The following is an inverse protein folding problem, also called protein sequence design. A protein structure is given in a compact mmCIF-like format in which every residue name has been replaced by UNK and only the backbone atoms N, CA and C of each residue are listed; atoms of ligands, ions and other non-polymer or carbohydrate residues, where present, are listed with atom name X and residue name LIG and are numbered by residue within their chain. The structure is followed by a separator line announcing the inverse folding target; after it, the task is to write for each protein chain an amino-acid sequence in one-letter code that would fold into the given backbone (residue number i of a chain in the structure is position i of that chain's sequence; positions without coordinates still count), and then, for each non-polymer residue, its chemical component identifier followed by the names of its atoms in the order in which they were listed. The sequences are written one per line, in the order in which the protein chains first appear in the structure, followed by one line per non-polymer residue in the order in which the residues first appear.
data_IF_198809454167
#
_entry.id   IF_198809454167
#
_cell.length_a   1.000
_cell.length_b   1.000
_cell.length_c   1.000
_cell.angle_alpha   90.00
_cell.angle_beta   90.00
_cell.angle_gamma   90.00
#
_symmetry.space_group_name_H-M   'P 1'
#
loop_
_entity.id
_entity.type
_entity.pdbx_description
1 polymer ?
#
# COMPACT_ATOMS: atom_id res chain seq x y z
N UNK A 1 -5.89 11.38 -8.43
CA UNK A 1 -4.61 11.33 -9.25
C UNK A 1 -4.08 10.75 -7.85
N UNK A 2 -3.11 9.39 -8.47
CA UNK A 2 -2.20 8.97 -7.16
C UNK A 2 -1.07 10.07 -6.67
N UNK A 3 -1.00 9.64 -5.83
CA UNK A 3 0.58 10.35 -5.13
C UNK A 3 1.87 9.93 -5.61
N UNK A 4 1.66 8.54 -5.78
CA UNK A 4 2.90 7.71 -6.48
C UNK A 4 2.03 7.49 -7.90
N UNK A 5 3.02 7.20 -9.13
CA UNK A 5 2.32 6.75 -10.33
C UNK A 5 3.30 5.56 -10.49
N UNK A 6 2.04 5.04 -11.32
CA UNK A 6 2.23 3.51 -11.35
C UNK A 6 3.76 2.83 -11.90
N UNK A 7 4.38 2.20 -11.73
CA UNK A 7 6.19 1.55 -11.89
C UNK A 7 5.35 0.49 -12.94
N UNK A 8 6.90 0.73 -13.45
CA UNK A 8 6.96 -0.65 -14.37
C UNK A 8 7.58 -1.92 -14.49
N UNK A 9 7.78 -1.86 -13.04
CA UNK A 9 8.42 -3.24 -12.37
C UNK A 9 7.67 -4.44 -11.94
N UNK A 10 7.37 -5.06 -11.50
CA UNK A 10 7.39 -6.17 -11.26
C UNK A 10 6.74 -6.61 -9.76
N UNK A 11 7.28 -5.69 -9.06
CA UNK A 11 7.36 -5.12 -7.52
C UNK A 11 6.45 -3.51 -7.77
N UNK A 12 6.09 -2.77 -6.55
CA UNK A 12 5.63 -1.65 -6.01
C UNK A 12 6.53 -0.89 -4.92
N UNK A 13 7.51 -1.73 -4.41
CA UNK A 13 8.49 -1.03 -3.15
C UNK A 13 9.43 -1.79 -3.02
N UNK A 14 10.69 -1.18 -2.45
CA UNK A 14 11.62 -1.61 -1.77
C UNK A 14 11.83 -1.21 -0.21
N UNK A 15 11.77 -1.90 0.62
CA UNK A 15 11.77 -1.84 1.59
C UNK A 15 13.02 -1.79 2.35
N UNK A 16 14.25 -1.06 3.12
CA UNK A 16 15.25 -1.47 3.47
C UNK A 16 15.37 -2.38 4.81
N UNK A 17 15.98 -3.20 4.70
CA UNK A 17 15.90 -4.24 6.44
C UNK A 17 16.54 -3.92 7.22
N UNK A 18 16.51 -4.44 8.26
CA UNK A 18 16.84 -3.95 10.04
C UNK A 18 18.58 -4.59 9.74
N UNK A 19 18.68 -5.63 9.03
CA UNK A 19 20.25 -6.23 9.99
C UNK A 19 21.14 -5.91 9.01
N UNK A 20 22.41 -6.38 9.55
CA UNK A 20 24.00 -6.46 8.99
C UNK A 20 24.16 -7.72 8.19
N UNK A 21 24.74 -8.33 6.91
CA UNK A 21 24.38 -7.24 6.05
C UNK A 21 23.33 -6.88 5.58
N UNK A 22 22.91 -5.56 4.77
CA UNK A 22 22.06 -5.01 3.84
C UNK A 22 21.07 -5.86 3.45
N UNK A 23 20.22 -5.71 3.56
CA UNK A 23 19.04 -6.34 3.22
C UNK A 23 17.45 -5.99 2.74
N UNK A 24 16.85 -5.97 1.73
CA UNK A 24 15.81 -5.35 1.34
C UNK A 24 14.37 -6.16 0.91
N UNK A 25 13.70 -5.70 0.99
CA UNK A 25 12.34 -6.20 0.85
C UNK A 25 11.38 -6.19 -0.33
N UNK A 26 11.35 -6.58 -1.10
CA UNK A 26 11.08 -6.34 -2.85
C UNK A 26 9.38 -6.56 -2.52
N UNK A 27 8.32 -5.46 -2.24
CA UNK A 27 6.99 -5.94 -2.75
C UNK A 27 6.29 -5.86 -3.57
N UNK A 28 5.28 -7.00 -3.72
CA UNK A 28 4.24 -6.93 -4.93
C UNK A 28 3.39 -7.52 -4.09
N UNK A 29 1.95 -6.96 -4.28
CA UNK A 29 1.12 -6.92 -3.42
C UNK A 29 0.94 -7.29 -2.20
N UNK A 30 0.27 -8.71 -2.34
CA UNK A 30 0.44 -9.43 -0.70
C UNK A 30 1.64 -10.50 -0.73
N UNK A 31 2.84 -10.02 -1.57
CA UNK A 31 3.93 -11.11 -1.38
C UNK A 31 5.14 -9.77 -1.48
N UNK A 32 6.29 -10.97 -0.81
CA UNK A 32 7.14 -10.11 -0.68
C UNK A 32 8.89 -11.00 -0.98
N UNK A 33 9.82 -10.37 -1.37
CA UNK A 33 11.25 -11.09 -1.71
C UNK A 33 12.06 -10.61 -0.97
N UNK A 34 12.99 -11.18 -0.06
CA UNK A 34 13.63 -10.46 0.54
C UNK A 34 15.09 -11.02 -0.27
N UNK A 35 16.07 -9.92 -0.19
CA UNK A 35 17.45 -10.12 -0.85
C UNK A 35 18.26 -9.35 0.22
N UNK A 36 19.71 -9.88 -0.41
CA UNK A 36 20.73 -9.13 0.10
C UNK A 36 21.46 -8.78 -1.30
N UNK A 37 22.51 -8.47 -1.16
CA UNK A 37 23.28 -7.60 -2.22
C UNK A 37 23.91 -9.18 -3.09
N UNK A 38 24.01 -10.36 -2.42
CA UNK A 38 24.32 -11.50 -2.87
C UNK A 38 23.76 -12.38 -3.10
N UNK A 39 22.56 -12.60 -2.64
CA UNK A 39 21.01 -13.63 -2.96
C UNK A 39 20.21 -13.35 -2.62
N UNK A 40 18.59 -13.99 -3.14
CA UNK A 40 17.59 -14.73 -2.52
C UNK A 40 18.02 -14.84 -0.94
N UNK A 41 17.12 -14.03 -0.33
CA UNK A 41 16.87 -14.78 1.24
C UNK A 41 15.68 -15.81 1.85
N UNK A 42 14.50 -15.09 0.97
CA UNK A 42 13.28 -15.40 1.39
C UNK A 42 12.77 -15.08 0.43
N UNK A 43 11.37 -15.86 -0.25
CA UNK A 43 10.19 -15.28 -0.76
C UNK A 43 8.91 -15.55 -0.22
N UNK A 44 7.18 -15.11 0.22
CA UNK A 44 6.78 -15.60 0.69
C UNK A 44 5.71 -14.31 0.72
N UNK A 45 4.22 -14.25 1.49
CA UNK A 45 3.21 -13.71 1.89
C UNK A 45 4.56 -12.03 2.83
N UNK A 46 4.12 -10.74 2.42
CA UNK A 46 4.51 -9.66 2.95
C UNK A 46 4.24 -9.87 4.49
N UNK A 47 3.10 -10.18 4.83
CA UNK A 47 2.68 -10.12 6.36
C UNK A 47 3.30 -10.86 7.37
N UNK A 48 4.23 -11.82 6.92
CA UNK A 48 4.98 -12.54 6.98
C UNK A 48 6.69 -12.41 7.21
N UNK A 49 6.97 -11.43 6.65
CA UNK A 49 8.26 -11.08 6.29
C UNK A 49 8.94 -10.56 7.89
N UNK A 50 9.88 -10.58 8.27
CA UNK A 50 10.60 -10.32 9.47
C UNK A 50 10.17 -10.92 10.98
N UNK A 51 9.92 -11.64 10.77
CA UNK A 51 8.75 -12.42 12.13
C UNK A 51 8.11 -11.71 12.12
N UNK A 52 6.98 -11.19 10.98
CA UNK A 52 5.66 -10.78 11.71
C UNK A 52 5.98 -9.46 11.69
N UNK A 53 7.03 -8.73 11.86
CA UNK A 53 6.84 -7.44 12.19
C UNK A 53 5.72 -6.59 11.44
N UNK A 54 5.65 -7.39 10.68
CA UNK A 54 4.57 -6.79 9.35
C UNK A 54 3.25 -7.17 9.42
N UNK A 55 3.08 -7.96 10.73
CA UNK A 55 2.13 -8.53 10.68
C UNK A 55 0.92 -7.16 11.53
N UNK A 56 -0.60 -7.32 10.72
CA UNK A 56 -1.80 -6.43 10.97
C UNK A 56 -1.29 -4.82 10.40
N UNK A 57 -0.72 -4.64 9.60
CA UNK A 57 -1.17 -3.73 8.37
C UNK A 57 -2.10 -3.87 7.46
N UNK A 58 -3.38 -2.77 7.97
CA UNK A 58 -4.71 -3.08 7.36
C UNK A 58 -4.92 -3.13 5.81
N UNK A 59 -5.85 -3.62 5.01
CA UNK A 59 -6.07 -3.50 3.73
C UNK A 59 -5.89 -1.19 3.90
N UNK A 60 -5.80 -1.18 2.49
CA UNK A 60 -5.67 -1.97 1.47
C UNK A 60 -3.98 -2.05 1.47
N UNK A 61 -3.55 -1.51 2.31
CA UNK A 61 -1.72 -1.88 2.27
C UNK A 61 -1.01 -2.69 2.58
N UNK A 62 -2.05 -3.48 2.87
CA UNK A 62 -1.20 -5.11 2.77
C UNK A 62 -1.15 -5.56 1.71
N UNK A 63 -2.29 -5.55 0.64
CA UNK A 63 -2.46 -6.44 -1.04
C UNK A 63 -1.73 -5.02 -2.12
N UNK A 64 -1.95 -4.26 -1.91
CA UNK A 64 -1.70 -2.85 -2.69
C UNK A 64 -0.96 -1.58 -2.73
N UNK A 65 -0.16 -1.82 -1.65
CA UNK A 65 1.01 -0.97 -1.36
C UNK A 65 1.60 -0.74 -2.82
N UNK A 66 1.72 0.94 -3.35
CA UNK A 66 2.23 1.64 -4.74
C UNK A 66 3.46 2.08 -4.36
N UNK A 67 4.17 2.09 -3.07
CA UNK A 67 5.30 2.74 -2.89
C UNK A 67 5.66 2.20 -1.59
N UNK A 68 6.71 2.37 -0.77
CA UNK A 68 7.25 2.36 0.51
C UNK A 68 8.60 3.21 0.68
N UNK A 69 8.71 3.56 1.77
CA UNK A 69 9.83 4.34 2.14
C UNK A 69 10.04 4.09 3.76
N UNK A 70 11.55 3.93 3.85
CA UNK A 70 12.31 3.76 5.58
C UNK A 70 11.91 5.59 6.30
N UNK A 71 11.35 5.03 7.27
CA UNK A 71 11.04 6.86 8.19
C UNK A 71 12.40 6.33 9.86
N UNK A 72 13.41 7.19 9.18
CA UNK A 72 14.49 6.96 10.18
C UNK A 72 14.35 7.78 11.62
N UNK A 73 13.74 7.43 12.40
CA UNK A 73 13.80 8.09 13.45
C UNK A 73 14.36 7.75 14.89
N UNK A 74 14.16 8.04 16.14
CA UNK A 74 15.01 7.89 17.37
C UNK A 74 15.77 6.17 16.97
N UNK A 75 17.20 6.18 17.63
CA UNK A 75 17.33 4.79 18.07
C UNK A 75 16.48 3.79 18.82
N UNK A 76 16.30 2.43 17.71
CA UNK A 76 15.37 1.85 18.01
C UNK A 76 14.03 1.45 17.54
N UNK A 77 13.65 2.79 16.99
CA UNK A 77 12.23 2.77 16.59
C UNK A 77 12.38 2.45 14.87
N UNK A 78 11.56 1.93 14.17
CA UNK A 78 11.54 1.73 13.15
C UNK A 78 10.48 1.49 12.36
N UNK A 79 10.25 2.48 11.21
CA UNK A 79 9.29 3.12 10.53
C UNK A 79 8.83 2.61 9.37
N UNK A 80 7.93 2.47 8.69
CA UNK A 80 8.19 2.35 7.02
C UNK A 80 6.02 3.21 7.03
N UNK A 81 6.34 4.06 6.20
CA UNK A 81 5.68 4.67 5.44
C UNK A 81 5.03 3.89 4.15
N UNK A 82 3.96 2.93 4.13
CA UNK A 82 3.17 2.73 3.08
C UNK A 82 2.16 3.23 1.98
N UNK A 83 2.19 3.63 0.80
CA UNK A 83 0.72 4.49 0.27
C UNK A 83 0.71 3.42 -0.71
N UNK A 84 -0.58 3.95 -1.55
CA UNK A 84 -1.41 3.70 -1.92
C UNK A 84 -2.72 4.62 -2.38
N UNK A 85 -2.55 5.06 -3.59
CA UNK A 85 -3.61 6.12 -3.92
C UNK A 85 -2.30 7.69 -3.41
N UNK A 86 -3.68 8.55 -2.67
CA UNK A 86 -3.21 9.36 -1.90
C UNK A 86 -2.79 9.41 -0.70
N UNK A 87 -3.53 7.41 0.14
CA UNK A 87 -3.66 7.58 1.61
C UNK A 87 -1.95 6.75 1.75
N UNK A 88 -1.67 7.25 2.97
CA UNK A 88 -0.37 6.27 3.69
C UNK A 88 -0.88 5.79 4.88
N UNK A 89 -0.02 5.03 5.12
CA UNK A 89 0.02 4.30 6.50
C UNK A 89 1.60 4.17 7.05
N UNK A 90 1.72 5.13 8.07
CA UNK A 90 2.68 5.01 9.18
C UNK A 90 2.96 3.89 9.99
N UNK A 91 3.85 2.74 9.55
CA UNK A 91 3.72 1.95 10.20
C UNK A 91 4.86 1.22 11.15
N UNK A 92 4.55 1.32 12.59
CA UNK A 92 5.87 0.82 13.46
C UNK A 92 5.84 -0.51 13.24
N UNK A 93 7.52 -0.95 12.93
CA UNK A 93 7.41 -2.67 12.80
C UNK A 93 7.21 -3.47 14.38
N UNK A 94 5.99 -4.28 14.23
CA UNK A 94 6.36 -5.19 15.50
C UNK A 94 5.43 -4.29 16.37
N UNK A 95 4.43 -3.50 16.46
CA UNK A 95 3.75 -2.33 16.99
C UNK A 95 2.40 -2.21 16.50
N UNK A 96 2.33 -1.21 15.96
CA UNK A 96 0.85 -0.74 15.29
C UNK A 96 1.05 0.01 14.21
N UNK A 97 0.12 0.61 13.45
CA UNK A 97 -0.08 1.72 12.92
C UNK A 97 0.29 3.29 13.55
N UNK A 98 0.86 4.24 13.54
CA UNK A 98 0.83 5.86 14.06
C UNK A 98 0.07 6.17 13.63
N UNK A 99 0.13 6.16 12.16
CA UNK A 99 -0.92 7.30 11.27
C UNK A 99 -1.77 6.33 9.95
N UNK A 100 -2.49 6.93 9.85
CA UNK A 100 -3.13 6.29 8.34
C UNK A 100 -4.35 7.70 8.25
N UNK A 101 -4.41 7.80 6.68
CA UNK A 101 -4.54 8.71 6.36
C UNK A 101 -3.83 9.45 4.87
N UNK A 102 -4.71 10.71 4.41
CA UNK A 102 -4.03 11.66 3.63
C UNK A 102 -2.56 11.67 3.52
N UNK A 103 -1.50 11.53 2.63
CA UNK A 103 -0.14 11.76 2.73
C UNK A 103 0.06 13.33 3.21
N UNK A 104 -0.92 14.11 2.49
CA UNK A 104 -0.41 15.78 2.85
C UNK A 104 -0.83 16.16 4.15
N UNK A 105 -1.34 15.09 4.90
CA UNK A 105 -1.70 15.48 6.25
C UNK A 105 -0.77 14.37 7.55
N UNK A 106 -0.10 13.89 6.58
CA UNK A 106 0.87 12.84 7.53
C UNK A 106 1.93 13.69 8.33
N UNK A 107 2.13 13.55 9.79
CA UNK A 107 2.33 14.51 11.01
C UNK A 107 3.70 14.63 10.68
N UNK A 108 4.15 15.82 10.19
CA UNK A 108 5.68 15.98 10.13
C UNK A 108 6.13 16.09 8.82
N UNK A 109 5.46 15.83 7.90
CA UNK A 109 5.94 15.57 6.74
C UNK A 109 5.03 16.09 5.83
N UNK A 110 3.57 16.01 5.63
CA UNK A 110 2.58 16.01 4.44
C UNK A 110 2.53 17.54 4.09
N UNK A 111 2.31 18.74 5.21
CA UNK A 111 2.63 19.94 4.95
C UNK A 111 4.01 20.27 4.04
N UNK A 112 4.98 19.80 4.32
CA UNK A 112 6.42 19.79 3.68
C UNK A 112 6.67 19.81 2.39
N UNK A 113 5.14 19.23 2.14
CA UNK A 113 5.59 18.41 0.75
C UNK A 113 5.24 19.96 -0.66
N UNK A 114 6.09 20.65 -1.71
CA UNK A 114 6.01 21.46 -2.66
C UNK A 114 4.89 21.39 -3.51
N UNK A 115 4.33 21.75 -3.61
CA UNK A 115 2.99 21.46 -4.07
C UNK A 115 3.08 21.22 -5.89
N UNK A 116 4.02 21.04 -6.54
CA UNK A 116 4.47 20.08 -7.81
C UNK A 116 4.89 18.51 -7.46
N UNK A 117 5.46 18.22 -5.84
CA UNK A 117 5.03 16.96 -5.17
C UNK A 117 4.12 16.19 -5.07
N UNK A 118 2.93 17.12 -5.04
CA UNK A 118 1.66 16.48 -4.15
C UNK A 118 1.39 15.41 -4.96
N UNK A 119 1.89 14.79 -6.22
CA UNK A 119 1.02 14.12 -6.93
C UNK A 119 1.93 13.54 -8.26
N UNK A 120 1.84 12.08 -8.76
CA UNK A 120 2.42 11.76 -9.30
C UNK A 120 3.98 11.62 -9.46
N UNK A 121 4.61 11.72 -8.53
CA UNK A 121 6.11 10.91 -7.76
C UNK A 121 6.27 9.48 -8.56
N UNK A 122 7.61 9.79 -9.06
CA UNK A 122 7.95 8.65 -9.13
C UNK A 122 8.36 7.51 -8.49
N UNK A 123 9.08 7.63 -7.11
CA UNK A 123 9.32 7.10 -5.94
C UNK A 123 9.73 8.15 -5.07
N UNK A 124 10.17 7.96 -3.69
CA UNK A 124 10.68 8.27 -2.65
C UNK A 124 11.66 7.45 -1.75
N UNK A 125 11.92 8.02 -1.36
CA UNK A 125 13.36 7.09 0.02
C UNK A 125 13.45 8.31 1.04
N UNK A 126 13.74 7.71 1.92
CA UNK A 126 13.89 8.00 3.68
C UNK A 126 16.09 8.56 3.19
N UNK A 127 16.41 9.35 3.56
CA UNK A 127 17.64 9.84 3.98
C UNK A 127 18.18 9.53 5.57
N UNK A 128 19.92 9.37 5.51
CA UNK A 128 20.71 9.22 7.01
C UNK A 128 20.29 10.40 7.85
N UNK A 129 20.07 11.65 7.65
CA UNK A 129 19.68 12.39 8.33
C UNK A 129 18.13 12.88 8.47
N UNK A 130 17.05 11.75 8.39
CA UNK A 130 15.71 11.57 8.35
C UNK A 130 15.21 12.27 7.71
N UNK A 131 15.92 12.82 7.10
CA UNK A 131 15.08 14.13 5.98
C UNK A 131 14.08 12.69 4.80
N UNK A 132 13.38 12.60 3.67
CA UNK A 132 12.73 12.16 2.82
C UNK A 132 13.14 13.02 1.49
N UNK A 133 13.75 11.70 0.39
CA UNK A 133 13.53 12.36 -1.07
C UNK A 133 12.58 12.40 -1.76
N UNK A 134 12.29 12.60 -2.55
CA UNK A 134 11.04 12.57 -3.42
C UNK A 134 11.90 12.86 -4.83
N UNK A 135 11.39 11.95 -5.81
CA UNK A 135 11.55 11.93 -7.08
C UNK A 135 10.12 12.56 -7.65
N UNK A 136 10.76 12.76 -9.39
CA UNK A 136 9.57 13.48 -9.76
C UNK A 136 10.12 13.86 -11.09
N UNK A 137 10.10 13.02 -12.47
CA UNK A 137 10.78 13.16 -13.49
C UNK A 137 12.24 13.30 -13.45
N UNK A 138 12.64 14.51 -13.88
CA UNK A 138 14.28 14.64 -13.88
C UNK A 138 14.51 15.56 -12.58
N UNK A 139 13.32 15.99 -11.84
CA UNK A 139 13.19 16.94 -10.74
C UNK A 139 13.22 15.90 -9.11
N UNK A 140 13.39 16.83 -8.36
CA UNK A 140 13.54 16.18 -7.00
C UNK A 140 12.96 17.20 -5.68
N UNK A 141 12.87 16.58 -4.76
CA UNK A 141 12.84 17.60 -3.36
C UNK A 141 13.12 17.04 -2.30
N UNK A 142 13.92 17.61 -1.25
CA UNK A 142 14.10 16.80 -0.32
C UNK A 142 13.47 17.73 0.84
N UNK A 143 13.01 17.15 1.93
CA UNK A 143 11.99 17.10 3.01
C UNK A 143 12.60 16.60 4.06
N UNK A 144 12.45 18.19 4.88
CA UNK A 144 13.38 17.40 6.63
C UNK A 144 11.93 16.96 7.20
N UNK A 145 11.91 16.43 8.78
CA UNK A 145 10.70 15.90 9.40
C UNK A 145 10.56 16.82 10.39
N UNK A 146 8.98 17.23 11.18
CA UNK A 146 9.14 17.66 12.13
C UNK A 146 8.44 19.37 12.06
N UNK A 147 8.08 20.25 12.92
CA UNK A 147 7.74 21.00 13.21
C UNK A 147 8.15 22.22 12.70
N UNK A 148 10.22 22.55 12.60
CA UNK A 148 10.76 23.33 12.41
C UNK A 148 11.28 21.97 11.33
N UNK A 149 10.79 21.41 10.32
CA UNK A 149 10.88 20.50 9.13
C UNK A 149 10.53 22.01 8.29
N UNK A 150 10.62 20.84 6.70
CA UNK A 150 10.90 21.84 5.48
C UNK A 150 10.94 21.25 4.37
N UNK A 151 10.96 21.49 3.48
CA UNK A 151 11.92 21.65 1.70
C UNK A 151 12.76 21.98 1.77
N UNK A 152 14.01 21.52 2.17
CA UNK A 152 15.51 21.68 2.19
C UNK A 152 16.38 21.91 0.83
N UNK A 153 15.93 21.46 -0.36
CA UNK A 153 16.42 20.96 -1.37
C UNK A 153 15.09 20.75 -2.45
N UNK A 154 15.05 21.72 -3.89
CA UNK A 154 14.07 21.56 -4.98
C UNK A 154 14.45 21.99 -6.23
N UNK A 155 15.04 21.11 -7.08
CA UNK A 155 15.61 20.79 -8.41
C UNK A 155 15.49 20.30 -9.34
N UNK A 156 16.67 19.90 -9.87
CA UNK A 156 17.60 18.44 -10.85
C UNK A 156 17.85 17.40 -9.72
N UNK A 157 17.11 16.44 -9.89
CA UNK A 157 17.87 15.33 -9.69
C UNK A 157 19.57 15.06 -9.71
N UNK A 158 20.22 15.58 -10.37
CA UNK A 158 21.64 15.53 -10.50
C UNK A 158 22.15 17.27 -9.62
N UNK A 159 21.51 18.20 -9.96
CA UNK A 159 21.97 18.74 -8.92
C UNK A 159 21.93 18.88 -7.45
N UNK A 160 21.76 17.75 -7.01
CA UNK A 160 21.10 17.52 -5.56
C UNK A 160 22.79 17.21 -4.45
N UNK A 161 22.97 18.54 -3.73
CA UNK A 161 23.77 18.66 -2.87
C UNK A 161 24.71 17.31 -2.58
N UNK A 162 25.75 17.77 -2.58
CA UNK A 162 26.85 16.17 -1.87
C UNK A 162 26.68 15.04 -2.41
N UNK A 163 25.88 14.86 -3.56
CA UNK A 163 25.49 13.95 -4.51
C UNK A 163 26.44 13.86 -5.84
N UNK A 164 27.33 12.98 -6.57
CA UNK A 164 27.62 12.71 -7.65
C UNK A 164 27.30 12.28 -8.63
N UNK A 165 26.86 12.83 -9.35
CA UNK A 165 26.45 11.89 -10.59
C UNK A 165 27.61 11.92 -11.86
N UNK A 166 28.31 12.06 -11.72
CA UNK A 166 29.39 11.96 -12.24
C UNK A 166 29.21 10.39 -13.24
N UNK A 167 29.34 10.51 -14.55
CA UNK A 167 29.34 9.12 -15.56
C UNK A 167 28.21 8.83 -15.00
N UNK A 168 26.75 8.74 -14.49
CA UNK A 168 25.60 8.47 -14.57
C UNK A 168 25.61 8.85 -15.89
N UNK A 169 24.60 7.69 -16.86
CA UNK A 169 24.32 7.96 -17.53
C UNK A 169 22.79 8.69 -18.14
N UNK A 170 22.43 9.54 -19.26
CA UNK A 170 21.28 10.06 -19.38
C UNK A 170 19.74 9.49 -19.22
N UNK A 171 20.22 8.21 -19.37
CA UNK A 171 19.11 7.50 -19.42
C UNK A 171 18.54 7.29 -17.31
N UNK A 172 19.86 7.49 -16.73
CA UNK A 172 19.72 6.95 -15.60
C UNK A 172 19.64 8.14 -14.33
N UNK A 173 19.32 9.20 -14.94
CA UNK A 173 19.09 10.77 -13.69
C UNK A 173 17.51 10.99 -13.58
N UNK A 174 16.69 10.28 -14.40
CA UNK A 174 15.47 10.49 -13.94
C UNK A 174 14.58 9.56 -14.08
N UNK A 175 13.23 9.61 -13.57
CA UNK A 175 12.02 8.46 -13.74
C UNK A 175 12.64 7.26 -13.46
N UNK A 176 12.79 7.32 -12.31
CA UNK A 176 12.89 5.68 -11.11
C UNK A 176 11.57 5.51 -11.38
N UNK A 177 11.80 3.96 -11.04
CA UNK A 177 10.66 3.33 -10.54
C UNK A 177 10.58 3.47 -8.85
N UNK A 178 12.15 2.94 -8.20
CA UNK A 178 12.22 3.36 -7.06
C UNK A 178 13.62 3.28 -6.55
N UNK A 179 14.04 3.75 -5.45
CA UNK A 179 15.14 3.85 -5.23
C UNK A 179 15.13 3.56 -3.54
N UNK A 180 16.19 2.73 -2.89
CA UNK A 180 16.21 2.84 -1.18
C UNK A 180 17.96 2.65 -1.25
N UNK A 181 18.37 2.99 -0.04
CA UNK A 181 19.64 3.09 0.36
C UNK A 181 19.87 1.89 0.85
N UNK A 182 21.12 1.54 0.46
CA UNK A 182 22.27 0.25 0.87
C UNK A 182 22.64 1.22 2.40
N UNK A 183 22.28 0.29 3.46
CA UNK A 183 22.85 0.28 4.58
C UNK A 183 23.68 -0.72 4.67
N UNK A 184 24.84 -0.01 4.82
CA UNK A 184 26.17 -1.14 5.12
C UNK A 184 27.14 -0.53 6.57
N UNK A 185 27.49 -1.38 7.59
CA UNK A 185 28.14 -0.88 8.66
C UNK A 185 29.47 -0.08 8.28
N UNK A 186 29.99 -0.14 7.07
CA UNK A 186 30.92 0.53 6.41
C UNK A 186 30.92 1.38 5.38
N UNK A 187 30.14 1.43 4.58
CA UNK A 187 29.32 2.30 3.78
C UNK A 187 28.95 3.59 3.77
N UNK A 188 29.54 4.14 5.40
CA UNK A 188 28.56 5.39 5.61
C UNK A 188 27.06 6.20 5.34
N UNK A 189 26.33 4.54 4.85
CA UNK A 189 24.77 5.10 4.17
C UNK A 189 24.83 6.05 3.18
N UNK A 190 26.73 6.14 2.54
CA UNK A 190 25.91 6.47 1.27
C UNK A 190 26.08 6.20 -0.02
N UNK A 191 25.30 5.11 -0.09
CA UNK A 191 25.35 4.03 -1.29
C UNK A 191 23.46 4.07 -1.79
N UNK A 192 23.07 4.25 -2.82
CA UNK A 192 21.57 4.15 -3.44
C UNK A 192 21.51 3.23 -4.14
N UNK A 193 20.57 2.41 -4.74
CA UNK A 193 20.31 1.35 -5.41
C UNK A 193 19.20 2.01 -5.91
N UNK A 194 18.92 2.78 -7.28
CA UNK A 194 18.08 3.06 -8.23
C UNK A 194 17.69 2.34 -9.01
N UNK A 195 16.41 1.96 -9.34
CA UNK A 195 15.57 1.28 -10.34
C UNK A 195 14.79 1.81 -11.28
N UNK A 196 15.15 1.58 -12.37
CA UNK A 196 14.32 2.11 -13.86
C UNK A 196 14.33 0.64 -14.65
N UNK A 197 12.91 0.26 -15.19
CA UNK A 197 12.16 -0.79 -15.78
C UNK A 197 13.25 -2.06 -15.57
N UNK A 198 14.44 -2.71 -16.45
CA UNK A 198 14.41 -3.91 -16.06
C UNK A 198 16.24 -3.37 -15.75
N UNK A 199 16.42 -2.01 -15.28
CA UNK A 199 18.24 -1.81 -15.11
C UNK A 199 18.14 -1.59 -13.88
N UNK A 200 19.09 -1.65 -13.08
CA UNK A 200 19.50 -0.97 -11.78
C UNK A 200 21.13 -0.41 -11.74
N UNK A 201 21.32 0.75 -10.78
CA UNK A 201 22.24 1.87 -10.62
C UNK A 201 22.35 1.39 -9.24
N UNK A 202 23.57 1.64 -8.80
CA UNK A 202 24.04 1.83 -7.60
C UNK A 202 25.29 2.99 -7.61
N UNK A 203 24.81 3.85 -6.78
CA UNK A 203 24.96 4.79 -6.73
C UNK A 203 25.92 5.83 -5.83
N UNK A 204 26.96 6.01 -5.08
CA UNK A 204 27.68 6.67 -4.44
C UNK A 204 27.49 8.01 -3.58
N UNK A 205 27.31 8.43 -3.39
CA UNK A 205 27.19 9.98 -3.58
C UNK A 205 28.39 10.91 -3.16
N UNK A 206 29.46 10.41 -2.70
CA UNK A 206 30.64 10.98 -2.86
C UNK A 206 31.12 10.57 -3.92
N UNK A 207 31.60 9.18 -4.26
CA UNK A 207 32.24 8.66 -5.31
C UNK A 207 32.05 8.61 -6.99
N UNK A 208 30.41 8.68 -7.05
CA UNK A 208 29.86 8.64 -8.15
C UNK A 208 29.70 7.35 -8.20
N UNK A 209 29.36 7.12 -9.09
CA UNK A 209 28.94 5.73 -10.20
C UNK A 209 29.30 4.26 -9.74
N UNK A 210 29.32 3.49 -9.00
CA UNK A 210 29.82 2.05 -9.01
C UNK A 210 29.73 1.26 -9.40
N UNK A 211 27.81 0.89 -9.99
CA UNK A 211 27.67 -0.44 -10.91
C UNK A 211 26.30 0.18 -11.39
N UNK A 212 26.15 -0.50 -12.62
CA UNK A 212 24.84 -0.38 -13.57
C UNK A 212 24.57 -1.50 -14.31
N UNK A 213 23.20 -1.28 -14.77
CA UNK A 213 23.08 -2.95 -15.62
C UNK A 213 21.99 -3.26 -15.80
N UNK A 214 22.01 -4.34 -16.05
CA UNK A 214 20.50 -5.38 -15.74
C UNK A 214 20.99 -5.79 -14.14
N UNK A 215 19.96 -6.47 -13.34
CA UNK A 215 20.05 -6.78 -11.90
C UNK A 215 20.88 -7.30 -11.75
N UNK A 216 21.26 -8.19 -12.14
CA UNK A 216 22.07 -9.93 -12.18
C UNK A 216 23.55 -8.88 -12.54
N UNK A 217 23.64 -8.10 -13.47
CA UNK A 217 25.01 -7.26 -13.76
C UNK A 217 25.36 -6.50 -12.02
N UNK A 218 24.25 -5.77 -11.41
CA UNK A 218 24.59 -4.98 -10.46
C UNK A 218 24.51 -5.71 -9.40
N UNK A 219 24.06 -6.83 -9.09
CA UNK A 219 24.08 -7.56 -8.05
C UNK A 219 23.01 -8.95 -7.84
N UNK A 220 24.16 -9.87 -7.59
CA UNK A 220 23.37 -11.14 -7.79
C UNK A 220 22.36 -11.88 -7.10
N UNK A 221 22.21 -10.81 -5.78
CA UNK A 221 20.60 -10.84 -5.28
C UNK A 221 19.90 -10.45 -5.88
N UNK A 222 19.78 -9.18 -6.74
CA UNK A 222 18.85 -8.57 -7.46
C UNK A 222 18.67 -9.74 -8.44
N UNK A 223 19.79 -10.11 -9.38
CA UNK A 223 19.52 -11.02 -10.51
C UNK A 223 18.51 -12.66 -9.85
N UNK A 224 18.43 -13.01 -8.58
CA UNK A 224 18.17 -13.68 -7.83
C UNK A 224 16.60 -13.38 -7.18
N UNK A 225 15.84 -12.17 -7.53
CA UNK A 225 14.69 -12.00 -7.37
C UNK A 225 13.47 -12.95 -8.59
N UNK A 226 12.65 -13.55 -8.01
CA UNK A 226 11.66 -13.75 -8.66
C UNK A 226 11.22 -13.90 -9.98
N UNK A 227 10.89 -14.36 -11.10
CA UNK A 227 10.88 -13.96 -12.33
C UNK A 227 9.77 -12.68 -12.36
N UNK A 228 8.45 -13.08 -11.68
CA UNK A 228 7.11 -12.19 -11.65
C UNK A 228 8.13 -10.63 -10.77
N UNK A 229 9.41 -10.87 -10.20
CA UNK A 229 9.96 -9.16 -9.59
C UNK A 229 10.22 -8.67 -10.99
N UNK A 230 10.97 -9.77 -11.62
CA UNK A 230 12.07 -8.88 -12.91
C UNK A 230 11.17 -8.59 -14.19
N UNK A 231 9.84 -9.11 -14.10
CA UNK A 231 9.00 -8.64 -15.56
C UNK A 231 8.39 -6.98 -15.39
N UNK A 232 8.80 -6.45 -16.56
CA UNK A 232 7.58 -5.61 -16.46
C UNK A 232 6.21 -5.47 -16.16
N UNK A 233 5.44 -4.89 -15.81
CA UNK A 233 4.27 -4.54 -15.70
C UNK A 233 3.61 -4.58 -16.61
N UNK A 234 4.01 -3.67 -17.59
CA UNK A 234 3.42 -3.43 -19.18
C UNK A 234 4.49 -4.88 -19.87
N UNK A 235 5.16 -5.49 -19.87
CA UNK A 235 5.11 -6.76 -20.27
C UNK A 235 4.76 -8.18 -19.45
N UNK A 236 4.30 -7.88 -18.78
CA UNK A 236 3.67 -9.38 -18.09
C UNK A 236 2.29 -8.98 -18.46
N UNK A 237 1.80 -9.57 -19.68
CA UNK A 237 0.13 -10.13 -20.03
C UNK A 237 0.68 -11.21 -19.39
N UNK A 238 0.17 -11.53 -18.41
CA UNK A 238 -0.54 -12.44 -17.67
C UNK A 238 -1.78 -11.79 -18.10
N UNK A 239 -2.42 -12.90 -18.78
CA UNK A 239 -3.88 -13.40 -18.99
C UNK A 239 -4.58 -13.93 -18.32
N UNK A 240 -4.51 -12.57 -17.49
CA UNK A 240 -6.05 -12.81 -17.01
C UNK A 240 -7.05 -12.84 -18.40
N UNK A 241 -7.60 -13.81 -18.78
CA UNK A 241 -8.91 -12.93 -19.97
C UNK A 241 -9.28 -11.37 -19.35
N UNK A 242 -9.56 -10.45 -19.80
CA UNK A 242 -9.55 -9.39 -19.34
C UNK A 242 -11.65 -9.52 -18.98
N UNK A 243 -11.78 -8.71 -17.84
CA UNK A 243 -13.20 -8.83 -17.30
C UNK A 243 -13.33 -8.14 -18.49
N UNK A 244 -14.68 -8.11 -18.55
CA UNK A 244 -15.55 -7.47 -20.22
C UNK A 244 -15.88 -6.49 -19.50
N UNK A 245 -14.86 -5.51 -20.36
CA UNK A 245 -14.93 -4.35 -20.04
C UNK A 245 -15.91 -3.27 -19.10
N UNK A 246 -14.95 -3.00 -18.15
CA UNK A 246 -15.67 -2.73 -16.39
C UNK A 246 -15.77 -0.92 -17.08
N UNK A 247 -16.68 -0.85 -17.54
CA UNK A 247 -16.90 0.49 -17.31
C UNK A 247 -16.97 1.14 -15.98
N UNK A 248 -15.97 2.24 -15.47
CA UNK A 248 -16.29 2.01 -13.92
C UNK A 248 -18.05 1.98 -14.00
N UNK A 249 -18.04 1.45 -13.28
CA UNK A 249 -19.64 1.89 -12.37
C UNK A 249 -19.79 2.91 -11.97
N UNK A 250 -21.02 4.08 -12.62
CA UNK A 250 -20.51 5.30 -11.94
C UNK A 250 -21.14 5.27 -10.18
N UNK A 251 -20.61 6.15 -9.51
CA UNK A 251 -21.73 5.97 -8.51
C UNK A 251 -22.04 5.55 -8.17
N UNK A 252 -22.59 4.36 -7.22
CA UNK A 252 -23.72 4.43 -6.75
C UNK A 252 -24.62 5.46 -6.90
N UNK A 253 -26.14 5.75 -7.68
CA UNK A 253 -26.80 6.79 -6.89
C UNK A 253 -27.77 5.84 -5.86
N UNK A 254 -27.58 4.87 -5.72
CA UNK A 254 -28.49 4.64 -4.88
C UNK A 254 -27.66 3.68 -3.89
N UNK A 255 -28.01 3.34 -2.57
CA UNK A 255 -27.07 2.23 -1.95
C UNK A 255 -27.54 0.73 -2.32
N UNK A 256 -27.21 -0.07 -2.07
CA UNK A 256 -27.41 -1.59 -2.57
C UNK A 256 -26.80 -2.99 -1.02
N UNK A 257 -27.74 -3.85 -1.26
CA UNK A 257 -27.62 -5.10 -0.71
C UNK A 257 -28.12 -6.21 -1.22
N UNK A 258 -26.78 -6.92 -1.51
CA UNK A 258 -27.09 -8.40 -2.56
C UNK A 258 -26.52 -9.63 -2.05
N UNK A 259 -26.31 -10.28 -1.93
CA UNK A 259 -26.36 -12.20 -1.84
C UNK A 259 -25.75 -13.00 -2.99
N UNK A 260 -24.46 -13.83 -3.12
CA UNK A 260 -24.36 -14.83 -3.77
C UNK A 260 -25.01 -16.12 -3.35
N UNK A 261 -25.44 -16.05 -2.22
CA UNK A 261 -26.18 -17.61 -1.51
C UNK A 261 -27.18 -16.91 -0.79
N UNK A 262 -28.21 -17.18 -0.95
CA UNK A 262 -29.88 -16.68 -0.38
C UNK A 262 -29.82 -17.84 0.27
N UNK A 263 -29.41 -18.49 0.49
CA UNK A 263 -29.30 -19.92 0.93
C UNK A 263 -28.37 -20.71 2.15
N UNK A 264 -28.14 -20.56 2.55
CA UNK A 264 -26.99 -21.11 4.17
C UNK A 264 -27.14 -22.13 5.09
N UNK A 265 -26.01 -22.74 5.60
CA UNK A 265 -26.50 -23.80 6.37
C UNK A 265 -25.99 -23.11 7.79
N UNK A 266 -27.48 -23.22 8.94
CA UNK A 266 -26.92 -22.42 9.79
C UNK A 266 -25.74 -22.50 10.43
N UNK A 267 -25.01 -21.34 10.77
CA UNK A 267 -23.59 -21.43 11.25
C UNK A 267 -22.77 -21.22 10.58
N UNK A 268 -23.22 -21.64 8.77
CA UNK A 268 -22.00 -20.68 7.54
C UNK A 268 -22.22 -19.71 7.49
N UNK A 269 -21.52 -19.16 7.51
CA UNK A 269 -21.08 -17.50 6.94
C UNK A 269 -22.04 -16.86 5.99
N UNK A 270 -23.17 -16.25 6.42
CA UNK A 270 -23.78 -14.73 5.32
C UNK A 270 -22.87 -14.03 4.24
N UNK A 271 -22.41 -14.37 3.25
CA UNK A 271 -22.06 -13.19 2.61
C UNK A 271 -22.91 -12.96 1.77
N UNK A 272 -22.87 -11.11 2.06
CA UNK A 272 -23.76 -9.94 1.56
C UNK A 272 -22.53 -8.65 0.71
N UNK A 273 -22.93 -8.27 -0.16
CA UNK A 273 -21.87 -7.28 -1.05
C UNK A 273 -22.87 -6.25 -0.91
N UNK A 274 -22.31 -4.80 -0.49
CA UNK A 274 -23.12 -3.58 -0.23
C UNK A 274 -22.34 -2.51 -0.94
N UNK A 275 -23.33 -1.68 -1.09
CA UNK A 275 -22.54 0.04 -1.85
C UNK A 275 -23.26 1.09 -1.60
N UNK A 276 -22.58 2.08 -1.68
CA UNK A 276 -23.30 3.20 -1.09
C UNK A 276 -22.81 4.48 -1.89
N UNK A 277 -23.43 5.72 -1.85
CA UNK A 277 -23.03 6.91 -2.44
C UNK A 277 -22.06 7.47 -1.66
N UNK A 278 -21.05 8.26 -2.53
CA UNK A 278 -20.01 8.96 -1.40
C UNK A 278 -20.36 9.62 -0.37
N UNK A 279 -21.60 10.35 -0.31
CA UNK A 279 -22.32 11.03 0.64
C UNK A 279 -23.06 10.27 1.64
N UNK A 280 -22.60 9.08 1.76
CA UNK A 280 -23.07 8.26 2.56
C UNK A 280 -22.16 6.98 3.48
N UNK A 281 -21.02 7.46 3.13
CA UNK A 281 -19.85 6.39 3.23
C UNK A 281 -19.83 6.88 4.94
N UNK A 282 -20.07 5.90 5.77
CA UNK A 282 -19.36 6.65 7.52
C UNK A 282 -18.78 4.71 7.56
N UNK A 283 -17.82 5.12 8.51
CA UNK A 283 -17.07 4.13 8.71
C UNK A 283 -18.08 2.89 10.20
N UNK A 284 -19.13 3.91 10.43
CA UNK A 284 -20.28 3.18 10.94
C UNK A 284 -21.29 3.06 10.58
N UNK A 285 -21.49 2.86 9.50
CA UNK A 285 -22.50 1.67 8.42
C UNK A 285 -22.30 0.54 9.07
N UNK A 286 -22.78 0.01 8.48
CA UNK A 286 -23.86 -1.13 9.05
C UNK A 286 -24.51 -2.19 8.76
N UNK A 287 -24.46 -3.70 8.51
CA UNK A 287 -25.28 -4.61 8.40
C UNK A 287 -26.10 -5.12 9.26
N UNK A 288 -27.07 -5.52 9.20
CA UNK A 288 -27.68 -6.46 10.99
C UNK A 288 -28.50 -7.45 10.01
N UNK A 289 -29.24 -8.55 10.71
CA UNK A 289 -30.05 -9.34 10.88
C UNK A 289 -31.06 -9.13 11.61
N UNK A 290 -31.80 -9.63 10.77
CA UNK A 290 -33.37 -9.57 11.39
C UNK A 290 -34.40 -10.71 11.01
N UNK A 291 -35.51 -10.79 11.76
CA UNK A 291 -36.68 -11.92 11.31
C UNK A 291 -36.90 -11.62 10.09
N UNK A 292 -37.50 -12.58 9.41
CA UNK A 292 -38.38 -12.51 8.04
C UNK A 292 -39.61 -11.20 8.18
N UNK A 293 -39.77 -10.13 7.19
CA UNK A 293 -40.88 -9.64 6.90
C UNK A 293 -41.04 -8.30 7.64
N UNK A 294 -39.50 -7.98 8.37
CA UNK A 294 -39.24 -6.76 9.51
C UNK A 294 -39.36 -5.60 8.04
N UNK A 295 -40.18 -4.60 8.20
CA UNK A 295 -40.30 -3.71 7.41
C UNK A 295 -39.55 -2.49 7.73
N UNK A 296 -39.31 -1.87 8.62
CA UNK A 296 -38.01 -0.99 8.77
C UNK A 296 -37.44 -1.23 11.01
N UNK A 297 -36.59 -2.44 11.01
CA UNK A 297 -36.64 -2.60 12.13
C UNK A 297 -36.23 -1.82 13.29
N UNK A 298 -36.65 -1.71 14.51
CA UNK A 298 -36.62 -0.74 15.52
C UNK A 298 -35.97 -1.54 16.45
N UNK A 299 -34.98 -2.54 16.39
CA UNK A 299 -35.03 -4.12 17.39
C UNK A 299 -33.28 -4.46 17.55
N UNK A 300 -32.71 -4.90 18.38
CA UNK A 300 -31.76 -5.08 18.34
C UNK A 300 -31.58 -6.28 16.83
N UNK A 301 -30.41 -6.27 16.24
CA UNK A 301 -30.18 -7.46 15.54
C UNK A 301 -29.74 -8.32 16.12
N UNK A 302 -29.97 -9.02 15.51
CA UNK A 302 -29.47 -11.31 15.73
C UNK A 302 -28.08 -10.99 15.62
N UNK A 303 -27.75 -10.62 14.63
CA UNK A 303 -25.88 -10.47 14.10
C UNK A 303 -25.87 -9.30 13.24
N UNK A 304 -24.48 -8.47 13.57
CA UNK A 304 -24.40 -7.16 12.65
C UNK A 304 -22.78 -7.16 12.64
N UNK A 305 -22.32 -6.63 11.73
CA UNK A 305 -20.81 -5.98 11.15
C UNK A 305 -20.95 -4.76 10.53
N UNK A 306 -20.24 -4.00 10.90
CA UNK A 306 -19.63 -2.94 10.22
C UNK A 306 -18.94 -3.25 8.99
N UNK A 307 -19.60 -2.11 8.08
CA UNK A 307 -19.37 -2.17 6.62
C UNK A 307 -19.06 -0.26 6.52
N UNK A 308 -17.36 0.09 6.61
CA UNK A 308 -17.06 1.20 6.31
C UNK A 308 -17.03 1.67 5.34
N UNK A 309 -16.95 1.12 4.05
CA UNK A 309 -16.52 1.40 2.70
C UNK A 309 -17.60 1.88 1.98
N UNK A 310 -17.14 2.67 0.75
CA UNK A 310 -18.76 2.77 -0.35
C UNK A 310 -18.83 1.75 -1.10
N UNK A 311 -18.12 0.45 -1.04
CA UNK A 311 -18.58 -0.80 -1.16
C UNK A 311 -17.92 -2.18 -0.98
N UNK A 312 -18.38 -2.86 -0.37
CA UNK A 312 -17.66 -4.23 -0.61
C UNK A 312 -18.48 -5.42 -0.01
N UNK A 313 -17.87 -6.41 0.50
CA UNK A 313 -18.33 -7.32 0.79
C UNK A 313 -18.45 -8.02 2.42
N UNK A 314 -19.80 -7.99 3.13
CA UNK A 314 -19.32 -8.13 4.83
C UNK A 314 -19.96 -9.41 4.75
N UNK A 315 -19.15 -10.23 5.89
CA UNK A 315 -19.46 -11.84 6.10
C UNK A 315 -19.99 -11.55 7.83
N UNK A 316 -21.40 -12.21 8.07
CA UNK A 316 -21.98 -12.83 8.87
C UNK A 316 -22.18 -13.80 9.33
N UNK A 317 -21.95 -13.79 10.50
CA UNK A 317 -22.34 -15.48 11.58
C UNK A 317 -22.99 -15.55 11.34
N UNK A 318 -24.11 -16.81 10.65
CA UNK A 318 -25.80 -17.21 10.93
C UNK A 318 -25.50 -18.15 12.56
N UNK A 319 -25.02 -18.32 13.03
CA UNK A 319 -24.73 -19.19 14.05
C UNK A 319 -25.27 -18.66 15.85
N UNK A 320 -25.74 -17.34 15.64
CA UNK A 320 -26.04 -16.85 16.39
C UNK A 320 -27.76 -16.87 16.08
N UNK A 321 -28.54 -17.02 14.77
CA UNK A 321 -29.60 -17.12 14.53
C UNK A 321 -30.31 -17.80 15.69
N UNK A 322 -31.86 -17.71 15.50
CA UNK A 322 -32.44 -18.57 16.60
C UNK A 322 -32.68 -19.86 16.04
N UNK A 323 -32.51 -20.44 15.02
CA UNK A 323 -33.05 -21.70 14.36
C UNK A 323 -33.23 -21.44 12.77
N UNK A 324 -33.36 -22.75 11.81
CA UNK A 324 -33.11 -22.63 11.03
C UNK A 324 -34.57 -21.92 10.14
N UNK A 325 -34.66 -21.11 9.47
CA UNK A 325 -35.48 -20.49 8.77
C UNK A 325 -35.38 -19.15 8.02
N UNK A 326 -36.37 -18.26 7.49
CA UNK A 326 -36.47 -17.42 6.26
C UNK A 326 -35.86 -15.79 7.50
N UNK A 327 -34.68 -15.09 7.12
CA UNK A 327 -34.78 -13.77 7.55
C UNK A 327 -34.15 -12.67 6.62
N UNK A 328 -34.04 -11.63 7.26
CA UNK A 328 -33.86 -10.32 6.49
C UNK A 328 -32.41 -9.60 6.93
N UNK A 329 -31.95 -9.16 5.87
CA UNK A 329 -30.72 -8.17 6.23
C UNK A 329 -30.82 -6.70 6.03
N UNK A 330 -30.65 -6.15 6.39
CA UNK A 330 -30.57 -4.52 6.28
C UNK A 330 -29.17 -3.81 6.53
N UNK A 331 -29.07 -2.97 5.58
CA UNK A 331 -27.82 -2.19 5.45
C UNK A 331 -28.09 -0.57 5.88
N UNK A 332 -27.38 -0.51 6.92
CA UNK A 332 -27.83 0.79 7.57
C UNK A 332 -26.42 1.90 8.07
N UNK A 333 -27.02 2.99 8.28
CA UNK A 333 -26.52 4.58 7.64
C UNK A 333 -25.98 4.66 9.36
N UNK A 334 -24.40 4.91 9.78
CA UNK A 334 -23.83 6.12 10.85
C UNK A 334 -24.44 5.58 12.07
N UNK A 335 -24.08 4.32 12.51
CA UNK A 335 -24.52 3.65 13.97
C UNK A 335 -26.40 3.80 14.30
N UNK A 336 -26.94 4.30 13.18
CA UNK A 336 -28.38 4.36 12.90
C UNK A 336 -28.93 3.44 12.49
N UNK A 337 -30.49 3.66 12.57
CA UNK A 337 -31.30 2.73 11.97
C UNK A 337 -31.77 3.16 10.98
N UNK A 338 -31.08 4.45 10.25
CA UNK A 338 -31.31 4.99 8.74
C UNK A 338 -31.26 4.41 7.69
N UNK A 339 -32.01 3.59 7.29
CA UNK A 339 -31.78 2.40 6.12
C UNK A 339 -31.05 3.26 4.63
N UNK A 340 -29.81 2.49 4.14
CA UNK A 340 -29.20 2.94 3.42
C UNK A 340 -29.87 1.41 2.40
N UNK A 341 -29.74 0.57 2.28
CA UNK A 341 -30.32 -0.38 1.57
C UNK A 341 -31.04 -1.71 2.68
N UNK A 342 -32.17 -2.69 1.67
CA UNK A 342 -32.91 -3.82 2.37
C UNK A 342 -34.29 -3.47 2.50
N UNK A 343 -35.53 -4.49 2.15
CA UNK A 343 -34.54 -5.94 2.85
C UNK A 343 -33.67 -6.90 2.24
N UNK A 344 -32.96 -7.19 2.29
CA UNK A 344 -32.20 -8.82 1.50
C UNK A 344 -32.60 -9.58 1.80
N UNK A 345 -33.55 -10.90 1.08
CA UNK A 345 -34.23 -12.07 2.25
C UNK A 345 -33.25 -13.05 1.92
N UNK A 346 -33.07 -13.86 2.79
CA UNK A 346 -32.19 -15.09 3.04
C UNK A 346 -32.87 -16.31 3.73
N UNK A 347 -32.14 -17.45 3.17
CA UNK A 347 -32.63 -18.62 4.32
C UNK A 347 -31.72 -19.49 4.78
N UNK A 348 -31.52 -19.63 6.33
CA UNK A 348 -30.95 -20.62 7.12
C UNK A 348 -31.20 -22.03 7.12
N UNK A 349 -30.86 -22.72 6.59
CA UNK A 349 -31.24 -24.47 6.74
C UNK A 349 -30.75 -24.66 7.97
#
# INVERSE_FOLDING_TARGET
MGFVRAKTTGFAAIVPGPVDPWEALFVSGNRAAKINLDRLISEGPLLDAYDKQLAGIPEPFASRTEAAFDVRGAAGTRRTVFIVGDQCLDWEWGVAARYQGPITDLPGFGLHIPDGFRSDLDTLMGLPDGSTMLFKTDQCAIIKWGADGGCTYKGAVTGTPGWNWLSAPPDMVHDFDDAVMIKAPDLADEETLLIKANKAMILHWRLGLRRIGTYAEVAAGLGALPPSYQTSRRDGQLSVPPPPPQRTPPLPAKSTLTTDTPTVAKGAPLTVRYSTPASKVSSKNWVGLYPAGSTVPPQESFVWTYTPDASGSATLDTGRLPGPGSYSAWYFYDDGYTTLAGPLNFTAT
#
